data_IF_697542801911
#
_entry.id   IF_697542801911
#
_cell.length_a   1.000
_cell.length_b   1.000
_cell.length_c   1.000
_cell.angle_alpha   90.00
_cell.angle_beta   90.00
_cell.angle_gamma   90.00
#
_symmetry.space_group_name_H-M   'P 1'
#
loop_
_entity.id
_entity.type
_entity.pdbx_description
1 polymer ?
#
# COMPACT_ATOMS: atom_id res chain seq x y z
N UNK A 1 -19.58 -35.62 43.41
CA UNK A 1 -19.18 -36.36 44.57
C UNK A 1 -18.20 -36.55 44.52
N UNK A 2 -17.05 -36.90 45.68
CA UNK A 2 -15.61 -36.61 45.99
C UNK A 2 -15.20 -38.10 45.13
N UNK A 3 -13.88 -38.10 44.83
CA UNK A 3 -12.70 -37.56 45.98
C UNK A 3 -10.93 -37.07 45.04
N UNK A 4 -10.30 -36.63 45.40
CA UNK A 4 -8.88 -36.52 45.59
C UNK A 4 -7.92 -38.12 46.02
N UNK A 5 -7.14 -38.73 44.82
CA UNK A 5 -5.91 -38.92 45.61
C UNK A 5 -4.82 -39.21 44.35
N UNK A 6 -3.83 -38.50 44.70
CA UNK A 6 -2.47 -38.74 45.43
C UNK A 6 -1.83 -40.28 45.13
N UNK A 7 -0.75 -40.08 44.97
CA UNK A 7 0.60 -40.69 45.30
C UNK A 7 1.62 -41.40 44.36
N UNK A 8 2.94 -40.38 45.79
CA UNK A 8 3.91 -40.32 45.10
C UNK A 8 4.90 -42.03 45.77
N UNK A 9 5.85 -42.24 45.04
CA UNK A 9 6.83 -43.15 45.86
C UNK A 9 8.25 -42.92 45.32
N UNK A 10 8.97 -42.56 46.33
CA UNK A 10 10.81 -42.95 45.67
C UNK A 10 11.25 -44.12 45.85
N UNK A 11 12.16 -44.56 45.44
CA UNK A 11 13.50 -45.06 45.57
C UNK A 11 14.63 -45.05 44.55
N UNK A 12 15.68 -44.72 44.78
CA UNK A 12 17.10 -44.85 44.77
C UNK A 12 17.44 -45.80 44.22
N UNK A 13 18.53 -45.26 43.66
CA UNK A 13 20.23 -45.72 43.46
C UNK A 13 20.77 -47.38 43.07
N UNK A 14 21.21 -47.29 42.01
CA UNK A 14 22.37 -48.17 41.74
C UNK A 14 23.30 -47.88 40.93
N UNK A 15 24.86 -47.58 41.29
CA UNK A 15 25.77 -47.57 40.82
C UNK A 15 26.35 -48.13 39.57
N UNK A 16 27.24 -47.64 39.19
CA UNK A 16 28.81 -48.34 38.21
C UNK A 16 28.81 -48.07 37.13
N UNK A 17 30.27 -47.07 36.54
CA UNK A 17 31.39 -47.50 35.98
C UNK A 17 31.91 -46.73 35.00
N UNK A 18 33.35 -45.94 34.96
CA UNK A 18 34.73 -46.81 35.05
C UNK A 18 35.42 -45.36 34.87
N UNK A 19 36.48 -45.77 35.39
CA UNK A 19 37.50 -44.46 35.52
C UNK A 19 38.79 -44.72 34.50
N UNK A 20 39.19 -43.48 34.27
CA UNK A 20 40.48 -42.87 33.48
C UNK A 20 41.02 -42.20 34.53
N UNK A 21 42.51 -43.01 34.88
CA UNK A 21 43.39 -42.01 35.44
C UNK A 21 43.98 -41.09 34.48
N UNK A 22 44.66 -39.79 35.04
CA UNK A 22 45.29 -39.49 36.28
C UNK A 22 46.00 -38.42 35.54
N UNK A 23 46.26 -37.45 36.95
CA UNK A 23 47.78 -36.95 36.90
C UNK A 23 47.35 -36.16 38.88
N UNK A 24 48.16 -36.73 39.50
CA UNK A 24 49.03 -35.59 40.53
C UNK A 24 49.16 -34.75 40.44
N UNK A 25 48.64 -33.37 41.80
CA UNK A 25 49.42 -33.27 42.77
C UNK A 25 48.87 -32.80 43.97
N UNK A 26 49.34 -32.48 44.86
CA UNK A 26 48.67 -32.20 46.58
C UNK A 26 49.41 -31.28 46.97
N UNK A 27 48.36 -30.43 47.30
CA UNK A 27 49.22 -29.46 48.96
C UNK A 27 47.68 -29.37 49.69
N UNK A 28 47.91 -30.25 51.06
CA UNK A 28 47.21 -29.98 52.27
C UNK A 28 47.63 -28.71 53.49
N UNK A 29 46.83 -28.09 53.52
CA UNK A 29 47.35 -27.50 55.03
C UNK A 29 46.19 -27.24 55.56
N UNK A 30 46.17 -27.99 57.33
CA UNK A 30 45.10 -28.29 58.03
C UNK A 30 45.01 -27.00 59.54
N UNK A 31 44.05 -27.04 59.89
CA UNK A 31 43.86 -26.60 61.31
C UNK A 31 43.15 -25.12 60.93
N UNK A 32 42.37 -24.78 62.21
CA UNK A 32 41.85 -24.77 62.80
C UNK A 32 39.85 -24.49 63.65
N UNK A 33 39.21 -25.35 64.31
CA UNK A 33 37.67 -25.19 64.75
C UNK A 33 37.44 -23.60 65.21
N UNK A 34 36.54 -22.99 65.12
CA UNK A 34 35.88 -22.11 65.87
C UNK A 34 33.90 -22.21 65.68
N UNK A 35 33.52 -22.72 66.80
CA UNK A 35 32.07 -22.79 66.69
C UNK A 35 31.62 -21.25 66.55
N UNK A 36 30.38 -21.03 65.20
CA UNK A 36 29.99 -20.06 64.91
C UNK A 36 28.76 -20.45 64.45
N UNK A 37 27.65 -20.53 65.40
CA UNK A 37 26.03 -19.91 64.71
C UNK A 37 25.06 -19.79 63.46
N UNK A 38 24.38 -20.34 63.08
CA UNK A 38 24.20 -20.63 61.69
C UNK A 38 23.22 -19.23 61.63
N UNK A 39 23.65 -17.95 61.34
CA UNK A 39 23.11 -17.14 61.15
C UNK A 39 22.65 -17.37 59.81
N UNK A 40 21.79 -16.98 58.76
CA UNK A 40 21.13 -17.76 57.83
C UNK A 40 21.54 -16.11 57.35
N UNK A 41 22.61 -16.54 56.39
CA UNK A 41 22.93 -14.89 55.30
C UNK A 41 21.61 -14.77 54.80
N UNK A 42 21.08 -14.25 54.90
CA UNK A 42 19.77 -12.95 54.27
C UNK A 42 20.81 -12.43 52.70
N UNK A 43 20.73 -13.54 51.66
CA UNK A 43 20.92 -13.18 50.80
C UNK A 43 20.65 -11.57 50.28
N UNK A 44 22.11 -10.67 50.52
CA UNK A 44 21.36 -9.17 50.04
C UNK A 44 20.91 -9.44 48.86
N UNK A 45 19.71 -9.01 48.66
CA UNK A 45 18.73 -9.08 47.55
C UNK A 45 19.31 -7.92 46.65
N UNK A 46 20.07 -8.17 45.54
CA UNK A 46 20.56 -7.35 44.94
C UNK A 46 19.89 -6.95 44.28
N UNK A 47 19.27 -5.79 44.12
CA UNK A 47 18.42 -4.99 43.13
C UNK A 47 18.20 -5.40 41.37
N UNK A 48 18.02 -5.74 40.72
CA UNK A 48 18.40 -6.04 39.09
C UNK A 48 17.14 -5.19 38.36
N UNK A 49 17.84 -4.51 37.53
CA UNK A 49 17.38 -3.62 36.23
C UNK A 49 16.68 -4.38 35.51
N UNK A 50 15.24 -3.91 35.25
CA UNK A 50 14.48 -4.52 34.39
C UNK A 50 14.93 -3.96 32.54
N UNK A 51 14.64 -5.46 31.77
CA UNK A 51 15.19 -5.14 30.43
C UNK A 51 13.83 -5.87 29.66
N UNK A 52 12.72 -5.35 29.28
CA UNK A 52 11.60 -6.03 28.48
C UNK A 52 11.98 -5.61 26.83
N UNK A 53 11.41 -6.55 25.84
CA UNK A 53 11.24 -6.24 24.50
C UNK A 53 10.14 -7.10 24.06
N UNK A 54 9.58 -6.77 23.30
CA UNK A 54 8.55 -7.03 22.06
C UNK A 54 8.07 -6.66 21.04
N UNK A 55 8.36 -7.15 19.57
CA UNK A 55 7.91 -6.55 18.59
C UNK A 55 6.15 -7.32 18.29
N UNK A 56 5.42 -5.73 18.17
CA UNK A 56 4.58 -5.70 17.65
C UNK A 56 4.09 -5.02 16.35
N UNK A 57 3.54 -5.29 15.21
CA UNK A 57 3.28 -4.52 14.00
C UNK A 57 4.55 -4.41 13.44
N UNK A 58 5.41 -5.01 13.82
CA UNK A 58 6.82 -4.92 13.27
C UNK A 58 7.79 -3.87 13.84
N UNK A 59 7.09 -3.08 14.74
CA UNK A 59 8.39 -1.84 15.37
C UNK A 59 8.71 -2.99 16.76
N UNK A 60 9.85 -2.92 17.17
CA UNK A 60 10.54 -3.30 18.26
C UNK A 60 9.90 -1.93 19.44
N UNK A 61 9.23 -2.36 20.40
CA UNK A 61 8.64 -1.77 21.40
C UNK A 61 10.26 -2.43 22.88
N UNK A 62 10.57 -1.89 23.39
CA UNK A 62 11.31 -2.14 24.90
C UNK A 62 11.33 -1.23 25.95
N UNK A 63 11.38 -1.56 27.00
CA UNK A 63 11.10 -0.98 28.20
C UNK A 63 12.33 -1.40 29.45
N UNK A 64 13.19 0.11 29.76
CA UNK A 64 14.12 -0.69 30.24
C UNK A 64 13.86 0.23 31.53
N UNK A 65 14.12 -0.55 32.60
CA UNK A 65 13.86 0.60 34.10
C UNK A 65 15.32 0.13 34.86
N UNK A 66 15.42 0.86 35.95
CA UNK A 66 16.54 0.67 36.86
C UNK A 66 15.96 -0.09 38.38
N UNK A 67 17.41 -0.50 38.68
CA UNK A 67 17.07 -1.90 39.63
C UNK A 67 16.16 -1.01 40.57
N UNK A 68 15.06 -2.30 40.83
CA UNK A 68 14.42 -2.18 41.74
C UNK A 68 12.76 -1.56 41.62
N UNK A 69 12.84 -0.79 40.08
CA UNK A 69 11.88 -0.32 39.83
C UNK A 69 10.68 -1.35 39.76
N UNK A 70 10.88 -2.52 39.26
CA UNK A 70 9.88 -3.66 39.39
C UNK A 70 10.56 -4.97 39.69
N UNK A 71 9.94 -5.55 40.74
CA UNK A 71 9.96 -7.02 41.35
C UNK A 71 10.87 -7.87 40.38
N UNK A 72 11.34 -8.93 41.00
CA UNK A 72 11.95 -9.99 40.55
C UNK A 72 10.77 -10.72 39.15
N UNK A 73 11.35 -10.85 38.44
CA UNK A 73 10.55 -11.99 37.85
C UNK A 73 9.07 -11.07 36.57
N UNK A 74 9.26 -9.74 36.52
CA UNK A 74 8.39 -9.55 36.13
C UNK A 74 8.54 -9.27 34.67
N UNK A 75 7.33 -9.59 34.24
CA UNK A 75 7.23 -9.84 32.24
C UNK A 75 7.18 -8.81 31.99
N UNK A 76 7.16 -8.10 30.47
CA UNK A 76 6.47 -7.24 29.30
C UNK A 76 5.59 -8.16 28.99
N UNK A 77 4.61 -7.40 28.57
CA UNK A 77 3.56 -7.36 27.68
C UNK A 77 2.98 -5.89 27.09
N UNK A 78 3.18 -6.26 25.92
CA UNK A 78 2.76 -5.04 24.58
C UNK A 78 2.12 -5.71 23.63
N UNK A 79 0.65 -5.05 23.41
CA UNK A 79 -0.68 -5.36 22.91
C UNK A 79 -0.53 -4.17 21.93
N UNK A 80 -1.33 -4.54 20.97
CA UNK A 80 -1.72 -3.33 19.39
C UNK A 80 -3.29 -3.10 20.00
N UNK A 81 -3.77 -2.06 20.24
CA UNK A 81 -5.09 -1.72 20.21
C UNK A 81 -6.00 -2.26 19.36
N UNK A 82 -6.66 -2.82 19.25
CA UNK A 82 -7.33 -3.48 17.76
C UNK A 82 -8.52 -2.86 17.63
N UNK A 83 -9.45 -2.76 19.20
CA UNK A 83 -10.77 -2.34 19.05
C UNK A 83 -10.88 -1.00 18.05
N UNK A 84 -11.87 -1.17 16.81
CA UNK A 84 -12.20 -0.10 15.85
C UNK A 84 -12.36 1.22 16.36
N UNK A 85 -13.48 0.98 17.64
CA UNK A 85 -14.12 2.27 18.32
C UNK A 85 -12.79 3.24 19.34
N UNK A 86 -11.89 2.48 20.42
CA UNK A 86 -11.32 2.52 21.28
C UNK A 86 -10.40 3.49 20.20
N UNK A 87 -9.94 2.82 19.15
CA UNK A 87 -8.34 3.61 18.18
C UNK A 87 -9.19 4.49 17.81
N UNK A 88 -10.03 4.97 17.41
CA UNK A 88 -10.76 6.05 16.92
C UNK A 88 -10.69 7.61 17.56
N UNK A 89 -11.29 6.88 18.82
CA UNK A 89 -11.47 7.94 20.34
C UNK A 89 -9.54 8.56 20.54
N UNK A 90 -9.20 7.47 20.51
CA UNK A 90 -7.50 7.67 20.52
C UNK A 90 -7.09 8.89 19.34
N UNK A 91 -7.32 8.44 18.30
CA UNK A 91 -6.51 9.28 17.13
C UNK A 91 -7.35 10.55 17.53
N UNK A 92 -8.65 10.75 17.33
CA UNK A 92 -9.37 12.16 17.74
C UNK A 92 -8.96 13.29 18.73
N UNK A 93 -8.53 12.83 19.78
CA UNK A 93 -8.11 13.07 20.55
C UNK A 93 -6.43 13.64 20.77
N UNK A 94 -5.83 12.59 20.17
CA UNK A 94 -4.61 13.10 19.44
C UNK A 94 -3.85 14.23 18.63
N UNK A 95 -5.37 13.99 17.52
CA UNK A 95 -5.54 15.46 16.47
C UNK A 95 -5.86 16.61 16.92
N UNK A 96 -6.88 16.32 18.04
CA UNK A 96 -7.23 17.79 18.88
C UNK A 96 -5.97 18.44 19.25
N UNK A 97 -5.17 17.76 20.06
CA UNK A 97 -3.93 17.96 20.19
C UNK A 97 -2.75 18.57 19.16
N UNK A 98 -2.47 17.98 18.00
CA UNK A 98 -1.65 17.99 17.13
C UNK A 98 -2.45 19.91 16.32
N UNK A 99 -3.36 19.88 16.23
CA UNK A 99 -4.01 21.16 15.94
C UNK A 99 -3.50 22.22 16.63
N UNK A 100 -3.29 22.33 17.63
CA UNK A 100 -3.16 22.94 18.95
C UNK A 100 -1.63 23.49 18.28
N UNK A 101 -0.73 22.84 18.02
CA UNK A 101 0.80 22.90 17.50
C UNK A 101 1.10 22.86 16.15
N UNK A 102 0.04 23.48 14.85
CA UNK A 102 0.13 23.06 13.48
C UNK A 102 0.37 22.44 12.84
N UNK A 103 0.01 20.39 13.55
CA UNK A 103 0.36 19.58 12.89
C UNK A 103 -0.27 18.48 12.46
N UNK A 104 -0.72 18.09 11.64
CA UNK A 104 -1.56 16.82 10.94
C UNK A 104 -0.88 15.50 11.31
N UNK A 105 -1.94 14.66 11.95
CA UNK A 105 -1.96 13.52 12.41
C UNK A 105 -1.74 12.63 10.71
N UNK A 106 -0.60 11.82 10.71
CA UNK A 106 -0.50 11.30 9.05
C UNK A 106 -1.21 9.43 9.63
N UNK A 107 -0.72 8.87 10.13
CA UNK A 107 0.18 7.48 10.64
C UNK A 107 -0.24 7.15 12.18
N UNK A 108 -0.94 5.89 12.97
CA UNK A 108 -1.00 5.90 14.50
C UNK A 108 -0.78 4.40 15.13
N UNK A 109 0.33 4.16 15.37
CA UNK A 109 0.45 3.07 16.29
C UNK A 109 0.49 2.88 17.50
N UNK A 110 -0.75 2.26 18.32
CA UNK A 110 -1.17 2.42 19.15
C UNK A 110 -0.76 1.03 20.20
N UNK A 111 -0.12 1.16 21.23
CA UNK A 111 0.39 0.25 21.95
C UNK A 111 -0.28 0.29 23.23
N UNK A 112 -1.11 -0.90 23.93
CA UNK A 112 -1.12 -0.91 25.50
C UNK A 112 -0.17 -1.98 25.54
N UNK A 113 0.98 -1.29 26.78
CA UNK A 113 2.25 -1.83 27.00
C UNK A 113 1.88 -1.94 28.76
N UNK A 114 2.26 -3.06 29.25
CA UNK A 114 2.21 -3.10 30.50
C UNK A 114 3.18 -4.20 31.28
N UNK A 115 3.86 -3.99 32.59
CA UNK A 115 4.59 -4.96 33.14
C UNK A 115 3.57 -5.54 34.06
N UNK A 116 4.02 -7.05 34.25
CA UNK A 116 3.40 -8.21 34.58
C UNK A 116 4.40 -8.78 36.02
N UNK A 117 3.61 -8.61 36.94
CA UNK A 117 4.23 -9.81 38.05
C UNK A 117 4.52 -11.29 38.00
N UNK A 118 4.77 -12.03 38.97
CA UNK A 118 5.24 -13.90 38.62
C UNK A 118 3.75 -14.29 37.96
N UNK A 119 2.17 -13.38 38.78
CA UNK A 119 1.31 -14.47 39.47
C UNK A 119 0.52 -13.66 37.87
N UNK A 120 0.75 -12.28 37.07
CA UNK A 120 0.41 -12.15 36.19
C UNK A 120 -0.78 -10.78 36.02
N UNK A 121 -0.25 -10.31 37.47
CA UNK A 121 -0.80 -8.90 37.50
C UNK A 121 0.05 -7.51 37.27
N UNK A 122 -1.39 -6.52 36.41
CA UNK A 122 -0.11 -5.42 36.30
C UNK A 122 0.17 -4.72 37.55
N UNK A 123 1.62 -4.26 36.70
CA UNK A 123 2.37 -3.26 37.81
C UNK A 123 2.50 -1.94 37.25
N UNK A 124 2.58 -0.93 38.33
CA UNK A 124 2.90 0.19 37.98
C UNK A 124 4.52 0.61 38.73
N UNK A 125 5.34 1.11 37.73
CA UNK A 125 6.49 1.59 37.99
C UNK A 125 6.99 2.01 39.69
N UNK A 126 7.81 1.51 40.50
CA UNK A 126 8.14 2.66 41.85
C UNK A 126 8.90 3.42 41.09
N UNK A 127 8.48 4.57 41.25
CA UNK A 127 9.59 5.59 40.79
C UNK A 127 10.67 6.51 41.50
N UNK A 128 10.22 6.02 43.08
CA UNK A 128 11.10 6.20 44.10
C UNK A 128 12.05 5.67 43.66
N UNK A 129 13.10 5.02 43.31
CA UNK A 129 13.37 3.69 42.86
C UNK A 129 14.89 3.64 41.72
N UNK A 130 14.11 4.43 41.08
CA UNK A 130 14.67 4.94 39.42
C UNK A 130 13.94 5.34 38.16
N UNK A 131 13.99 5.51 37.15
CA UNK A 131 13.78 5.75 35.95
C UNK A 131 13.33 4.29 35.18
N UNK A 132 12.29 4.86 34.46
CA UNK A 132 11.69 3.82 33.46
C UNK A 132 11.07 4.53 32.14
N UNK A 133 12.02 4.33 30.97
CA UNK A 133 12.22 4.13 29.84
C UNK A 133 11.43 3.25 28.61
N UNK A 134 10.89 3.75 27.66
CA UNK A 134 10.12 3.19 26.47
C UNK A 134 10.91 3.70 25.36
N UNK A 135 11.18 2.72 24.54
CA UNK A 135 11.52 2.97 23.04
C UNK A 135 10.98 2.02 22.12
N UNK A 136 11.19 2.52 21.17
CA UNK A 136 10.53 2.29 19.93
C UNK A 136 11.44 2.03 18.69
N UNK A 137 11.97 0.99 18.26
CA UNK A 137 12.60 0.81 16.99
C UNK A 137 12.30 0.42 16.05
N UNK A 138 13.09 0.18 15.19
CA UNK A 138 12.77 -0.53 14.19
C UNK A 138 11.55 0.50 13.07
N UNK A 139 11.87 1.71 13.25
CA UNK A 139 11.23 2.84 12.75
C UNK A 139 10.84 2.87 11.24
N UNK A 140 11.45 1.87 10.70
CA UNK A 140 11.64 1.93 8.71
C UNK A 140 10.32 2.13 8.09
N UNK A 141 9.63 2.58 8.52
CA UNK A 141 8.11 2.98 8.19
C UNK A 141 8.28 4.37 7.98
N UNK A 142 9.03 5.18 7.69
CA UNK A 142 8.66 6.66 7.96
C UNK A 142 8.35 6.72 6.48
N UNK A 143 8.19 7.78 5.74
CA UNK A 143 8.31 8.44 4.51
C UNK A 143 9.28 9.99 5.04
N UNK A 144 10.10 10.29 4.02
CA UNK A 144 11.31 11.60 4.17
C UNK A 144 10.53 12.20 4.27
N UNK A 145 10.74 13.01 5.37
CA UNK A 145 10.47 14.30 5.39
C UNK A 145 9.27 14.53 6.82
N UNK A 146 8.83 13.62 7.55
CA UNK A 146 7.73 13.48 8.54
C UNK A 146 8.40 13.59 9.91
N UNK A 147 7.89 13.72 10.83
CA UNK A 147 8.43 13.87 12.30
C UNK A 147 7.09 12.60 13.58
N UNK A 148 8.09 12.13 14.50
CA UNK A 148 7.28 11.20 15.24
C UNK A 148 6.76 11.96 16.34
N UNK A 149 6.03 12.08 16.60
CA UNK A 149 5.60 12.03 18.53
C UNK A 149 5.11 10.63 18.79
N UNK A 150 5.52 10.94 19.99
CA UNK A 150 5.10 10.09 21.30
C UNK A 150 4.10 10.55 22.05
N UNK A 151 2.70 10.09 22.35
CA UNK A 151 1.93 10.08 23.55
C UNK A 151 1.53 9.07 24.11
N UNK A 152 1.22 9.81 25.04
CA UNK A 152 0.70 8.58 26.09
C UNK A 152 -0.80 9.15 27.04
N UNK A 153 -1.69 7.83 27.07
CA UNK A 153 -3.35 8.04 27.54
C UNK A 153 -3.16 6.89 28.91
N UNK A 154 -3.64 7.58 29.89
CA UNK A 154 -4.58 6.57 30.51
C UNK A 154 -5.46 5.14 30.33
N UNK A 155 -6.24 5.54 29.60
CA UNK A 155 -7.34 4.93 29.14
C UNK A 155 -8.07 5.75 27.40
N UNK A 156 -8.31 4.81 26.23
CA UNK A 156 -9.22 5.36 25.10
C UNK A 156 -9.23 6.67 24.83
N UNK A 157 -10.42 6.80 26.35
CA UNK A 157 -11.10 8.41 26.62
C UNK A 157 -10.31 9.74 27.18
N UNK A 158 -9.00 8.94 27.99
CA UNK A 158 -8.40 10.02 28.46
C UNK A 158 -7.76 11.12 27.90
N UNK A 159 -7.13 12.03 28.25
CA UNK A 159 -6.43 13.32 27.46
C UNK A 159 -5.01 12.90 27.28
N UNK A 160 -4.75 12.85 26.18
CA UNK A 160 -3.24 12.83 25.94
C UNK A 160 -2.32 13.50 26.24
N UNK A 161 -1.21 12.93 26.64
CA UNK A 161 -0.21 13.57 27.17
C UNK A 161 0.90 12.92 26.31
N UNK A 162 1.69 14.28 25.80
CA UNK A 162 2.81 14.78 25.07
C UNK A 162 4.35 14.20 25.54
N UNK A 163 5.49 13.17 24.93
CA UNK A 163 6.23 12.40 25.56
C UNK A 163 7.41 13.12 25.27
N UNK A 164 6.85 13.56 23.91
CA UNK A 164 8.11 13.67 22.74
C UNK A 164 7.83 13.96 21.47
N UNK A 165 8.69 15.02 20.94
CA UNK A 165 8.68 14.84 19.34
C UNK A 165 10.12 15.18 19.01
N UNK A 166 10.26 14.04 18.06
CA UNK A 166 11.55 14.22 16.97
C UNK A 166 11.76 14.25 15.49
N UNK A 167 12.36 14.69 15.04
CA UNK A 167 12.45 15.18 13.72
C UNK A 167 13.37 13.77 13.30
N UNK A 168 13.01 12.66 12.81
CA UNK A 168 13.89 11.78 12.66
C UNK A 168 14.89 11.63 11.57
N UNK A 169 15.86 12.18 11.84
CA UNK A 169 17.30 11.81 9.97
C UNK A 169 16.97 10.45 9.85
N UNK A 170 17.10 10.30 8.67
CA UNK A 170 17.25 8.45 7.87
C UNK A 170 18.23 7.51 8.95
N UNK A 171 19.15 8.17 9.72
CA UNK A 171 20.34 7.09 10.43
C UNK A 171 19.81 6.89 12.30
N UNK A 172 18.59 7.24 12.35
CA UNK A 172 18.06 7.54 14.10
C UNK A 172 16.85 6.45 13.80
N UNK A 173 17.65 5.08 13.85
CA UNK A 173 16.56 3.90 14.84
C UNK A 173 15.66 3.64 15.30
N UNK A 174 15.86 4.08 16.70
CA UNK A 174 15.19 4.26 18.10
C UNK A 174 15.08 5.54 18.57
N UNK A 175 13.60 5.81 19.05
CA UNK A 175 12.62 6.60 19.78
C UNK A 175 12.81 6.23 21.37
N UNK A 176 13.35 6.72 21.88
CA UNK A 176 13.35 6.66 23.75
C UNK A 176 13.04 8.37 24.55
N UNK A 177 11.48 7.51 25.31
CA UNK A 177 10.44 8.08 25.94
C UNK A 177 10.90 7.71 28.07
N UNK A 178 10.99 8.67 28.55
CA UNK A 178 10.75 8.61 30.23
C UNK A 178 8.94 8.58 30.35
N UNK A 179 8.68 7.42 31.37
CA UNK A 179 7.01 7.40 31.47
C UNK A 179 7.48 6.85 32.93
N UNK A 180 5.94 7.76 33.80
CA UNK A 180 5.91 7.36 35.32
C UNK A 180 5.14 6.25 35.30
N UNK A 181 4.48 6.15 34.11
CA UNK A 181 3.16 4.93 34.66
C UNK A 181 3.23 4.38 33.18
N UNK A 182 2.48 3.24 33.28
CA UNK A 182 1.88 2.67 31.92
C UNK A 182 0.38 2.20 31.65
N UNK A 183 -0.06 2.54 29.96
CA UNK A 183 -1.10 2.44 29.87
C UNK A 183 -1.13 2.04 28.16
N UNK A 184 -1.47 3.31 27.50
CA UNK A 184 -1.57 3.61 26.01
C UNK A 184 -0.48 4.67 25.62
N UNK A 185 0.11 3.75 25.01
CA UNK A 185 0.99 4.94 24.17
C UNK A 185 1.21 4.81 22.64
N UNK A 186 0.95 6.07 22.52
CA UNK A 186 0.99 5.97 20.73
C UNK A 186 1.84 6.89 20.21
N UNK A 187 2.59 6.44 19.27
CA UNK A 187 3.67 6.50 18.13
C UNK A 187 2.82 7.09 17.09
N UNK A 188 2.53 8.38 16.96
CA UNK A 188 2.20 9.35 15.92
C UNK A 188 3.08 9.49 14.64
N UNK A 189 2.75 9.41 13.39
CA UNK A 189 4.12 9.68 12.54
C UNK A 189 2.68 11.24 11.61
N UNK A 190 3.40 12.32 11.98
CA UNK A 190 3.29 13.87 11.88
C UNK A 190 3.92 14.63 10.90
N UNK A 191 2.85 15.63 10.62
CA UNK A 191 3.76 16.52 9.34
C UNK A 191 3.19 17.85 9.87
N UNK A 192 4.21 18.73 10.47
CA UNK A 192 4.07 20.64 10.89
C UNK A 192 3.98 21.00 10.00
N UNK A 193 2.89 22.04 9.71
CA UNK A 193 3.17 22.74 7.99
C UNK A 193 4.10 24.08 8.69
N UNK A 194 4.66 24.16 9.53
CA UNK A 194 6.07 25.42 9.77
C UNK A 194 7.56 24.69 9.57
N UNK A 195 7.97 24.33 8.14
CA UNK A 195 9.03 24.78 7.80
C UNK A 195 9.10 25.00 6.01
N UNK A 196 9.41 26.02 5.55
CA UNK A 196 9.55 26.95 4.57
C UNK A 196 10.21 25.92 3.40
N UNK A 197 9.66 25.03 2.97
CA UNK A 197 10.06 24.20 1.85
C UNK A 197 8.78 23.40 1.82
N UNK A 198 8.03 23.93 0.38
CA UNK A 198 6.80 22.80 0.15
C UNK A 198 7.25 22.12 -0.93
N UNK A 199 8.13 20.92 -0.53
CA UNK A 199 8.93 19.76 -0.95
C UNK A 199 7.64 18.85 -1.50
N UNK A 200 6.94 19.13 -2.75
CA UNK A 200 5.85 18.35 -3.35
C UNK A 200 7.15 16.97 -3.77
N UNK A 201 6.33 15.90 -3.83
CA UNK A 201 6.92 14.62 -5.15
C UNK A 201 6.25 15.10 -6.17
N UNK A 202 6.70 15.26 -7.42
CA UNK A 202 5.85 15.03 -8.53
C UNK A 202 6.68 14.13 -9.63
N UNK A 203 5.32 13.01 -10.00
CA UNK A 203 5.86 12.22 -10.96
C UNK A 203 5.35 12.41 -12.62
N UNK A 204 6.63 12.02 -12.74
CA UNK A 204 6.67 12.00 -13.90
C UNK A 204 6.38 11.12 -15.25
N UNK A 205 6.52 10.50 -16.17
CA UNK A 205 6.75 9.48 -16.93
C UNK A 205 7.88 10.27 -18.27
N UNK A 206 9.00 9.74 -18.71
CA UNK A 206 9.71 9.81 -19.56
C UNK A 206 9.18 10.48 -20.97
N UNK A 207 9.43 11.73 -21.40
CA UNK A 207 8.91 12.61 -22.68
C UNK A 207 7.80 13.29 -22.34
N UNK A 208 7.20 13.53 -20.63
CA UNK A 208 5.75 13.85 -20.48
C UNK A 208 6.20 15.61 -20.66
N UNK A 209 5.38 16.25 -20.95
CA UNK A 209 6.17 17.87 -21.20
C UNK A 209 4.10 18.48 -20.34
N UNK A 210 4.64 19.09 -19.10
CA UNK A 210 3.52 19.57 -18.42
C UNK A 210 3.47 21.02 -18.18
N UNK A 211 2.62 22.03 -17.79
CA UNK A 211 2.49 23.17 -17.54
C UNK A 211 2.89 23.14 -15.56
N UNK A 212 3.68 23.90 -15.36
CA UNK A 212 4.11 24.12 -13.62
C UNK A 212 2.68 24.69 -12.90
N UNK A 213 2.23 24.99 -13.70
CA UNK A 213 0.86 25.27 -12.66
C UNK A 213 0.03 24.13 -12.80
N UNK A 214 0.22 23.30 -13.54
CA UNK A 214 -1.18 21.73 -13.16
C UNK A 214 -0.15 20.86 -11.67
N UNK A 215 0.81 21.56 -11.36
CA UNK A 215 1.11 20.72 -10.09
C UNK A 215 1.02 21.32 -9.12
N UNK A 216 1.12 22.79 -8.69
CA UNK A 216 0.96 23.80 -7.97
C UNK A 216 -0.52 23.74 -7.38
N UNK A 217 -0.73 23.84 -5.56
CA UNK A 217 -2.04 24.02 -5.59
C UNK A 217 -2.15 25.19 -5.58
N UNK A 218 -4.00 25.21 -5.70
CA UNK A 218 -4.67 26.16 -6.06
C UNK A 218 -4.71 27.75 -5.31
N UNK A 219 -3.31 27.87 -4.49
CA UNK A 219 -2.82 28.92 -3.48
C UNK A 219 -1.57 29.96 -4.56
N UNK A 220 -1.27 28.74 -5.14
CA UNK A 220 0.18 28.85 -5.79
C UNK A 220 0.62 29.22 -7.58
N UNK A 221 -0.74 30.45 -7.79
CA UNK A 221 -1.20 30.91 -8.59
C UNK A 221 -0.11 32.27 -8.93
N UNK A 222 1.02 31.89 -10.00
CA UNK A 222 2.49 32.98 -10.03
C UNK A 222 1.47 34.12 -10.90
N UNK A 223 2.32 35.04 -10.50
CA UNK A 223 2.72 36.92 -10.62
C UNK A 223 4.12 37.03 -10.74
N UNK A 224 3.82 37.70 -12.15
CA UNK A 224 5.17 37.98 -13.04
C UNK A 224 6.46 37.97 -12.33
N UNK A 225 7.76 37.59 -12.96
CA UNK A 225 9.38 37.40 -11.81
C UNK A 225 9.63 35.96 -11.16
N UNK A 226 9.38 34.88 -11.65
CA UNK A 226 9.36 34.05 -11.26
C UNK A 226 10.93 32.95 -11.91
N UNK A 227 11.91 32.43 -10.79
CA UNK A 227 13.32 32.03 -11.49
C UNK A 227 12.72 30.35 -11.38
N UNK A 228 12.45 29.64 -12.42
CA UNK A 228 12.26 28.11 -12.10
C UNK A 228 13.52 27.69 -12.97
N UNK A 229 14.03 26.76 -12.13
CA UNK A 229 15.94 26.39 -12.96
C UNK A 229 15.49 24.33 -12.10
N UNK A 230 16.27 23.91 -12.83
CA UNK A 230 16.72 22.06 -12.60
C UNK A 230 17.91 22.08 -11.73
N UNK A 231 17.98 20.86 -11.11
CA UNK A 231 19.45 20.43 -11.15
C UNK A 231 20.18 19.68 -11.67
N UNK A 232 19.27 19.33 -12.44
CA UNK A 232 18.98 18.06 -13.40
C UNK A 232 18.66 18.24 -14.73
N UNK A 233 19.19 19.03 -15.77
CA UNK A 233 18.41 19.25 -17.25
C UNK A 233 18.36 18.16 -17.67
N UNK A 234 19.35 17.39 -17.54
CA UNK A 234 19.56 16.29 -18.70
C UNK A 234 18.27 15.15 -18.11
N UNK A 235 17.32 15.32 -16.89
CA UNK A 235 16.27 14.62 -16.45
C UNK A 235 15.26 15.55 -16.84
N UNK A 236 15.10 16.67 -16.36
CA UNK A 236 13.92 17.15 -16.37
C UNK A 236 14.34 18.51 -16.63
N UNK A 237 13.94 19.44 -18.15
CA UNK A 237 14.05 20.48 -18.75
C UNK A 237 12.61 21.92 -18.19
N UNK A 238 13.37 22.46 -18.24
CA UNK A 238 12.27 23.96 -17.73
C UNK A 238 12.54 24.47 -19.14
N UNK A 239 11.57 25.06 -19.68
CA UNK A 239 11.43 25.76 -20.71
C UNK A 239 10.36 26.77 -20.71
N UNK A 240 9.90 28.11 -21.36
CA UNK A 240 9.21 28.86 -21.41
C UNK A 240 8.22 28.69 -22.66
N UNK A 241 6.67 28.12 -22.58
CA UNK A 241 6.10 27.86 -24.36
C UNK A 241 5.89 29.58 -24.80
N UNK A 242 6.19 29.45 -26.26
CA UNK A 242 6.96 30.67 -27.07
C UNK A 242 5.29 31.46 -27.27
N UNK A 243 3.72 30.75 -27.23
CA UNK A 243 3.00 30.94 -27.83
C UNK A 243 2.33 31.35 -26.19
N UNK A 244 2.04 30.70 -25.20
CA UNK A 244 1.11 30.92 -24.47
C UNK A 244 2.24 32.09 -22.77
N UNK A 245 3.82 31.85 -23.16
CA UNK A 245 4.56 32.52 -21.88
C UNK A 245 4.10 31.19 -20.81
N UNK A 246 3.58 30.30 -20.60
CA UNK A 246 3.51 29.57 -19.69
C UNK A 246 5.58 28.66 -19.07
N UNK A 247 5.57 28.15 -18.17
CA UNK A 247 6.57 27.68 -17.34
C UNK A 247 5.95 26.58 -17.89
N UNK A 248 7.03 25.13 -18.07
CA UNK A 248 6.61 23.97 -19.00
C UNK A 248 7.88 23.36 -18.26
N UNK A 249 7.66 22.27 -18.11
CA UNK A 249 8.37 20.69 -17.44
C UNK A 249 8.46 19.82 -18.36
N UNK A 250 10.07 19.50 -18.88
CA UNK A 250 9.85 18.50 -19.63
C UNK A 250 10.32 17.44 -19.31
N UNK A 251 10.44 15.93 -18.88
CA UNK A 251 10.61 15.45 -18.22
C UNK A 251 11.29 14.34 -19.67
N UNK A 252 12.96 14.21 -19.81
CA UNK A 252 13.88 14.01 -20.69
C UNK A 252 14.47 12.63 -20.66
N UNK A 253 14.74 11.98 -18.98
CA UNK A 253 15.55 10.65 -18.71
C UNK A 253 14.97 10.67 -17.62
N UNK A 254 14.80 9.08 -17.15
CA UNK A 254 14.38 8.29 -16.36
C UNK A 254 15.51 8.79 -14.81
N UNK A 255 14.98 9.25 -13.97
CA UNK A 255 15.84 9.63 -12.67
C UNK A 255 15.49 10.45 -11.54
N UNK A 256 16.04 11.43 -11.12
CA UNK A 256 15.20 12.47 -10.12
C UNK A 256 15.79 13.77 -10.08
N UNK A 257 15.01 14.73 -10.55
CA UNK A 257 15.48 16.30 -10.38
C UNK A 257 15.23 17.18 -9.58
N UNK A 258 15.50 17.79 -8.83
CA UNK A 258 14.75 19.06 -8.08
C UNK A 258 14.78 20.01 -8.90
N UNK A 259 13.44 20.87 -8.82
CA UNK A 259 13.32 21.80 -9.43
C UNK A 259 12.48 23.13 -8.40
N UNK A 260 13.51 24.09 -8.59
CA UNK A 260 13.68 24.93 -7.37
C UNK A 260 12.90 26.34 -8.39
N UNK A 261 12.10 26.47 -7.35
CA UNK A 261 11.39 28.04 -7.94
C UNK A 261 11.56 29.18 -6.61
N UNK A 262 11.60 30.29 -7.34
CA UNK A 262 12.34 31.49 -6.54
C UNK A 262 11.31 32.74 -7.25
N UNK A 263 10.38 32.96 -5.99
CA UNK A 263 9.39 33.82 -6.09
C UNK A 263 9.82 35.64 -5.12
N UNK A 264 9.16 36.13 -5.74
CA UNK A 264 9.39 37.58 -5.57
C UNK A 264 8.54 38.19 -4.28
N UNK A 265 8.04 37.94 -2.96
CA UNK A 265 6.81 38.62 -2.72
C UNK A 265 6.98 39.18 -2.10
N UNK A 266 5.86 40.43 -1.70
CA UNK A 266 6.03 41.55 -0.62
C UNK A 266 5.12 41.30 0.67
N UNK A 267 6.03 40.88 1.24
CA UNK A 267 5.10 41.11 2.92
C UNK A 267 5.63 41.76 4.07
N UNK A 268 4.14 42.53 4.64
CA UNK A 268 4.88 43.98 5.33
C UNK A 268 5.55 45.28 4.18
N UNK A 269 5.57 45.26 3.34
CA UNK A 269 6.01 46.70 2.28
C UNK A 269 7.55 46.07 2.25
N UNK A 270 8.17 44.95 2.05
CA UNK A 270 9.41 44.42 2.29
C UNK A 270 9.49 43.19 1.15
N UNK A 271 10.43 43.23 0.26
CA UNK A 271 10.46 42.40 -0.77
C UNK A 271 11.44 41.23 -0.07
N UNK A 272 10.48 39.94 0.00
CA UNK A 272 10.93 38.73 0.47
C UNK A 272 11.38 37.77 -0.82
N UNK A 273 11.93 37.07 -0.82
CA UNK A 273 12.65 35.54 -1.48
C UNK A 273 11.81 34.90 -0.85
N UNK A 274 10.75 33.85 -1.73
CA UNK A 274 10.79 32.61 -1.45
C UNK A 274 11.05 31.26 -2.28
N UNK A 275 11.31 30.60 -1.53
CA UNK A 275 12.07 29.46 -2.73
C UNK A 275 11.52 28.16 -2.23
N UNK A 276 10.91 27.43 -3.45
CA UNK A 276 10.26 26.36 -3.19
C UNK A 276 11.10 24.87 -4.16
N UNK A 277 11.11 23.93 -3.58
CA UNK A 277 11.52 22.92 -3.93
C UNK A 277 10.59 21.81 -4.15
N UNK A 278 10.59 21.37 -5.67
CA UNK A 278 10.14 20.04 -5.94
C UNK A 278 11.15 18.82 -6.48
N UNK A 279 11.03 17.83 -5.96
CA UNK A 279 11.82 16.73 -6.34
C UNK A 279 10.68 16.05 -7.55
N UNK A 280 11.16 15.91 -8.83
CA UNK A 280 10.48 15.56 -10.06
C UNK A 280 11.33 13.93 -9.68
N UNK A 281 10.43 13.11 -9.92
CA UNK A 281 11.02 11.89 -10.10
C UNK A 281 9.89 10.99 -11.59
N UNK A 282 11.12 11.08 -12.42
CA UNK A 282 11.05 10.37 -13.64
C UNK A 282 10.92 9.51 -13.69
N UNK A 283 9.81 8.69 -13.96
CA UNK A 283 9.56 7.16 -14.59
C UNK A 283 9.80 6.72 -15.70
N UNK A 284 10.68 5.55 -15.96
CA UNK A 284 10.51 4.88 -17.50
C UNK A 284 9.16 4.97 -18.07
N UNK A 285 8.62 5.46 -18.79
CA UNK A 285 6.94 4.83 -19.01
C UNK A 285 6.64 3.36 -19.01
N UNK A 286 5.60 3.03 -18.53
CA UNK A 286 5.33 1.71 -18.47
C UNK A 286 5.12 1.10 -19.67
N UNK A 287 6.26 0.10 -19.79
CA UNK A 287 6.65 -0.14 -21.33
C UNK A 287 5.99 -1.70 -21.36
N UNK A 288 5.26 -1.96 -20.50
CA UNK A 288 4.62 -3.94 -20.80
C UNK A 288 4.50 -4.52 -19.20
N UNK A 289 4.18 -5.39 -19.51
CA UNK A 289 3.89 -6.71 -18.80
C UNK A 289 3.16 -8.22 -18.97
N UNK A 290 3.19 -8.57 -17.85
CA UNK A 290 2.94 -10.52 -18.44
C UNK A 290 1.17 -10.52 -18.54
N UNK A 291 0.60 -10.60 -19.83
CA UNK A 291 -0.93 -10.84 -19.73
C UNK A 291 -1.51 -12.67 -19.80
N UNK A 292 -0.31 -13.62 -19.87
CA UNK A 292 -0.84 -14.91 -19.43
C UNK A 292 0.92 -15.70 -19.65
N UNK A 293 0.92 -16.88 -19.48
CA UNK A 293 2.14 -17.79 -19.18
C UNK A 293 2.63 -17.77 -21.00
N UNK A 294 2.04 -17.31 -21.98
CA UNK A 294 2.68 -17.11 -23.30
C UNK A 294 2.38 -16.00 -23.84
N UNK A 295 1.63 -14.69 -23.05
CA UNK A 295 1.55 -13.39 -23.59
C UNK A 295 1.50 -12.86 -22.72
N UNK A 296 1.72 -11.37 -23.25
CA UNK A 296 2.32 -10.18 -22.73
C UNK A 296 1.61 -9.08 -23.64
N UNK A 297 1.51 -7.85 -23.00
CA UNK A 297 1.20 -6.33 -23.41
C UNK A 297 2.87 -6.24 -23.38
N UNK A 298 2.83 -4.53 -24.67
CA UNK A 298 3.53 -3.85 -24.26
C UNK A 298 3.01 -2.11 -24.46
N UNK A 299 3.47 -0.90 -24.19
CA UNK A 299 2.96 0.23 -24.79
C UNK A 299 4.19 0.89 -25.04
N UNK A 300 4.03 1.35 -26.31
CA UNK A 300 5.07 2.32 -27.18
C UNK A 300 4.16 3.69 -27.12
N UNK A 301 4.75 4.53 -27.41
CA UNK A 301 4.55 6.06 -27.68
C UNK A 301 4.50 7.32 -26.84
N UNK A 302 3.41 8.26 -27.30
CA UNK A 302 3.61 9.10 -26.30
C UNK A 302 2.27 10.00 -26.25
N UNK A 303 1.91 11.01 -24.76
CA UNK A 303 1.02 11.77 -24.63
C UNK A 303 -0.17 10.38 -24.83
N UNK A 304 -1.21 11.40 -25.76
CA UNK A 304 -2.47 10.97 -26.11
C UNK A 304 -1.84 9.79 -28.05
N UNK A 305 -0.91 9.60 -28.33
CA UNK A 305 -0.95 8.96 -29.10
C UNK A 305 -0.02 7.21 -29.29
N UNK A 306 -0.68 6.90 -27.62
CA UNK A 306 0.26 5.86 -27.20
C UNK A 306 -0.26 4.40 -28.38
N UNK A 307 0.54 3.54 -28.59
CA UNK A 307 0.17 2.09 -29.30
C UNK A 307 -0.01 0.97 -28.00
N UNK A 308 -0.92 0.51 -28.02
CA UNK A 308 -0.66 -0.74 -26.80
C UNK A 308 -0.70 -2.39 -27.95
N UNK A 309 0.48 -2.65 -27.74
CA UNK A 309 0.52 -4.24 -28.48
C UNK A 309 0.29 -5.30 -27.46
N UNK A 310 -0.49 -6.34 -27.66
CA UNK A 310 -0.59 -7.73 -27.46
C UNK A 310 0.13 -8.76 -28.22
N UNK A 311 1.06 -9.24 -27.48
CA UNK A 311 1.69 -10.61 -28.30
C UNK A 311 1.85 -11.77 -27.51
N UNK A 312 2.22 -12.50 -27.87
CA UNK A 312 2.15 -14.22 -27.70
C UNK A 312 1.26 -15.08 -28.36
N UNK A 313 0.72 -15.88 -27.75
CA UNK A 313 0.19 -16.80 -27.89
C UNK A 313 -1.41 -17.23 -27.56
N UNK A 314 -1.59 -17.84 -27.75
CA UNK A 314 -3.00 -19.03 -26.54
C UNK A 314 -4.01 -17.55 -25.77
N UNK A 315 -4.08 -18.33 -25.00
CA UNK A 315 -5.27 -17.71 -24.25
C UNK A 315 -4.45 -16.46 -22.81
N UNK A 316 -4.86 -15.42 -22.25
CA UNK A 316 -4.26 -14.41 -20.93
C UNK A 316 -4.92 -15.42 -19.83
N UNK A 317 -4.30 -14.69 -18.70
CA UNK A 317 -4.82 -15.51 -17.49
C UNK A 317 -6.14 -14.76 -17.01
N UNK A 318 -6.94 -15.16 -16.81
CA UNK A 318 -8.52 -14.82 -16.02
C UNK A 318 -7.70 -13.37 -15.20
N UNK A 319 -8.42 -12.36 -15.64
CA UNK A 319 -8.45 -11.21 -15.29
C UNK A 319 -9.87 -10.66 -15.24
N UNK A 320 -10.18 -9.95 -14.20
CA UNK A 320 -11.55 -8.89 -13.84
C UNK A 320 -10.82 -7.60 -14.52
N UNK A 321 -9.49 -7.21 -14.57
CA UNK A 321 -9.55 -5.43 -14.90
C UNK A 321 -8.09 -5.57 -15.80
N UNK A 322 -8.29 -5.23 -17.51
CA UNK A 322 -7.02 -4.67 -18.20
C UNK A 322 -5.96 -4.08 -16.89
N UNK A 323 -4.45 -4.37 -17.53
CA UNK A 323 -3.44 -3.86 -17.04
C UNK A 323 -3.46 -2.31 -17.10
N UNK A 324 -3.63 -2.59 -18.32
CA UNK A 324 -3.39 -1.24 -19.48
C UNK A 324 -4.61 -0.08 -18.90
N UNK A 325 -4.92 0.04 -18.02
CA UNK A 325 -6.72 0.94 -17.36
C UNK A 325 -6.17 1.67 -17.51
N UNK A 326 -5.18 2.58 -16.40
CA UNK A 326 -4.62 3.38 -16.04
C UNK A 326 -4.27 4.56 -17.28
N UNK A 327 -3.95 3.50 -18.38
CA UNK A 327 -3.53 4.76 -19.96
C UNK A 327 -4.60 4.62 -20.78
N UNK A 328 -6.34 4.26 -20.23
CA UNK A 328 -6.53 4.40 -21.70
C UNK A 328 -7.18 5.17 -22.07
N UNK A 329 -7.01 6.68 -21.22
CA UNK A 329 -6.91 8.44 -22.13
C UNK A 329 -6.20 8.57 -22.50
N UNK A 330 -4.48 7.69 -22.85
CA UNK A 330 -3.66 8.28 -23.30
C UNK A 330 -3.44 6.69 -24.59
N UNK A 331 -4.63 5.99 -24.69
CA UNK A 331 -4.18 4.94 -25.86
C UNK A 331 -4.74 5.29 -27.01
N UNK A 332 -4.21 5.33 -28.26
CA UNK A 332 -4.55 5.82 -29.74
C UNK A 332 -5.19 4.56 -30.54
N UNK A 333 -3.71 3.49 -30.60
CA UNK A 333 -4.19 2.31 -31.45
C UNK A 333 -3.77 0.59 -30.21
N UNK A 334 -4.63 -0.08 -30.45
CA UNK A 334 -4.73 -1.22 -29.85
C UNK A 334 -4.01 -2.33 -31.24
N UNK A 335 -2.92 -2.83 -31.17
CA UNK A 335 -2.31 -4.26 -32.06
C UNK A 335 -2.42 -5.70 -31.23
N UNK A 336 -3.09 -6.56 -31.32
CA UNK A 336 -3.42 -8.07 -31.01
C UNK A 336 -2.35 -8.29 -32.12
N UNK A 337 -1.60 -8.85 -31.97
CA UNK A 337 -0.68 -9.12 -32.40
C UNK A 337 -1.27 -11.44 -33.29
N UNK A 338 -0.77 -11.82 -33.96
CA UNK A 338 -1.33 -12.85 -34.55
C UNK A 338 -0.42 -13.90 -33.34
N UNK A 339 -1.34 -15.15 -33.08
CA UNK A 339 -1.29 -16.24 -32.41
C UNK A 339 -2.34 -15.76 -31.07
N UNK A 340 -2.57 -14.57 -30.65
CA UNK A 340 -3.70 -14.24 -29.26
C UNK A 340 -4.97 -14.60 -29.99
N UNK A 341 -5.27 -15.95 -29.01
CA UNK A 341 -6.97 -16.77 -28.94
C UNK A 341 -7.76 -15.70 -28.52
N UNK A 342 -7.22 -15.59 -27.18
CA UNK A 342 -7.92 -14.54 -26.48
C UNK A 342 -7.17 -14.01 -24.66
N UNK A 343 -7.77 -12.49 -24.63
CA UNK A 343 -7.31 -11.95 -23.89
C UNK A 343 -7.79 -12.57 -22.11
N UNK A 344 -8.19 -13.25 -21.29
CA UNK A 344 -8.69 -13.45 -20.19
C UNK A 344 -9.54 -12.50 -19.70
N UNK A 345 -9.68 -11.09 -20.04
CA UNK A 345 -9.93 -10.54 -19.22
C UNK A 345 -11.35 -10.22 -19.61
N UNK A 346 -12.19 -10.46 -18.50
CA UNK A 346 -13.63 -10.80 -18.34
C UNK A 346 -14.29 -9.34 -18.95
N UNK A 347 -13.99 -8.26 -18.33
CA UNK A 347 -14.87 -7.13 -19.21
C UNK A 347 -14.03 -6.22 -19.29
N UNK A 348 -14.91 -5.28 -20.36
CA UNK A 348 -14.23 -4.50 -20.98
C UNK A 348 -12.78 -3.57 -21.13
N UNK A 349 -11.97 -5.10 -21.86
CA UNK A 349 -10.38 -4.95 -22.04
C UNK A 349 -10.12 -3.52 -22.75
N UNK A 350 -10.83 -2.84 -23.79
CA UNK A 350 -10.47 -1.44 -24.23
C UNK A 350 -11.92 -0.41 -24.20
N UNK A 351 -12.56 -0.54 -23.34
CA UNK A 351 -13.70 0.06 -22.73
C UNK A 351 -12.91 1.40 -22.47
N UNK A 352 -14.04 2.49 -22.48
CA UNK A 352 -13.99 4.12 -22.17
C UNK A 352 -12.50 4.58 -22.47
N UNK A 353 -11.72 3.75 -23.96
CA UNK A 353 -10.49 4.31 -24.38
C UNK A 353 -11.00 5.78 -25.09
N UNK A 354 -11.51 7.06 -24.80
CA UNK A 354 -11.52 7.86 -25.31
C UNK A 354 -10.76 8.57 -26.42
N UNK A 355 -9.53 8.56 -27.00
CA UNK A 355 -8.80 8.43 -28.01
C UNK A 355 -8.21 7.28 -28.71
N UNK A 356 -8.94 5.94 -28.72
CA UNK A 356 -8.81 4.79 -29.28
C UNK A 356 -9.18 5.37 -30.65
N UNK A 357 -8.38 5.22 -31.40
CA UNK A 357 -8.71 5.40 -33.45
C UNK A 357 -8.54 4.12 -34.00
N UNK A 358 -7.55 3.44 -33.72
CA UNK A 358 -7.44 2.12 -34.76
C UNK A 358 -7.18 0.90 -33.71
N UNK A 359 -7.77 -0.27 -34.51
CA UNK A 359 -7.92 -1.63 -33.78
C UNK A 359 -7.76 -2.22 -34.83
N UNK A 360 -6.20 -3.41 -34.77
CA UNK A 360 -5.77 -4.68 -35.41
C UNK A 360 -6.19 -5.86 -34.50
N UNK A 361 -6.97 -6.98 -35.07
CA UNK A 361 -7.53 -8.11 -34.29
C UNK A 361 -6.34 -8.91 -35.44
N UNK A 362 -5.95 -10.07 -34.61
CA UNK A 362 -5.44 -11.30 -35.55
C UNK A 362 -6.64 -11.92 -35.98
N UNK A 363 -6.63 -13.01 -36.98
CA UNK A 363 -7.22 -14.30 -37.25
C UNK A 363 -6.70 -15.03 -37.13
N UNK A 364 -6.35 -15.57 -35.68
CA UNK A 364 -6.35 -16.28 -34.32
C UNK A 364 -7.38 -16.17 -33.34
N UNK A 365 -7.76 -15.00 -33.54
CA UNK A 365 -8.34 -14.28 -32.23
C UNK A 365 -10.49 -14.92 -32.14
N UNK A 366 -10.14 -15.65 -31.03
CA UNK A 366 -11.53 -16.60 -30.73
C UNK A 366 -13.05 -15.50 -30.04
N UNK A 367 -12.78 -14.98 -29.23
CA UNK A 367 -13.58 -14.24 -28.12
C UNK A 367 -13.41 -12.75 -28.24
N UNK A 368 -14.09 -11.83 -28.29
CA UNK A 368 -14.59 -10.52 -28.08
C UNK A 368 -15.42 -10.44 -27.05
N UNK A 369 -14.86 -10.08 -25.51
CA UNK A 369 -15.47 -9.78 -23.99
C UNK A 369 -16.52 -9.45 -24.37
N UNK A 370 -17.52 -9.49 -22.94
CA UNK A 370 -18.56 -8.12 -22.81
C UNK A 370 -17.71 -6.76 -22.64
N UNK A 371 -18.83 -5.86 -23.51
CA UNK A 371 -18.08 -4.64 -23.33
C UNK A 371 -16.94 -4.33 -23.79
N UNK A 372 -15.59 -4.76 -24.79
CA UNK A 372 -14.57 -5.03 -24.91
C UNK A 372 -14.47 -3.38 -25.48
N UNK A 373 -15.59 -2.96 -26.25
CA UNK A 373 -15.10 -1.27 -26.43
C UNK A 373 -16.11 -0.28 -26.62
N UNK A 374 -16.64 -0.90 -25.30
CA UNK A 374 -17.61 0.08 -25.00
C UNK A 374 -17.30 1.48 -24.68
N UNK A 375 -18.20 2.69 -25.57
CA UNK A 375 -17.64 4.05 -25.16
C UNK A 375 -16.35 4.66 -26.11
N UNK A 376 -15.51 3.66 -26.93
CA UNK A 376 -14.29 4.03 -27.54
C UNK A 376 -14.91 4.81 -28.25
N UNK A 377 -15.52 6.14 -28.17
CA UNK A 377 -15.79 6.97 -29.17
C UNK A 377 -15.12 7.33 -30.36
N UNK A 378 -14.08 7.30 -30.59
CA UNK A 378 -13.18 7.92 -31.83
C UNK A 378 -13.16 6.67 -32.37
N UNK A 379 -13.31 5.40 -32.10
CA UNK A 379 -13.13 3.77 -32.69
C UNK A 379 -13.62 3.74 -34.30
N UNK A 380 -11.94 4.22 -35.03
CA UNK A 380 -12.80 3.90 -37.04
C UNK A 380 -13.08 2.86 -36.89
N UNK A 381 -13.13 2.38 -38.72
CA UNK A 381 -13.53 1.19 -38.51
C UNK A 381 -12.68 0.40 -38.52
N UNK A 382 -13.49 -1.51 -38.43
CA UNK A 382 -12.97 -2.44 -37.44
C UNK A 382 -13.21 -3.71 -38.00
N UNK A 383 -12.41 -4.49 -38.76
CA UNK A 383 -12.68 -5.40 -39.19
C UNK A 383 -12.38 -7.27 -38.08
N UNK A 384 -13.71 -7.74 -38.00
CA UNK A 384 -13.27 -8.86 -36.87
C UNK A 384 -13.01 -9.71 -37.59
N UNK A 385 -12.35 -10.84 -37.16
CA UNK A 385 -11.65 -11.83 -38.01
C UNK A 385 -12.42 -13.23 -38.05
N UNK A 386 -12.94 -13.91 -38.93
CA UNK A 386 -13.62 -15.12 -38.96
C UNK A 386 -13.30 -16.15 -37.63
N UNK A 387 -12.34 -16.17 -37.38
CA UNK A 387 -11.95 -17.06 -36.27
C UNK A 387 -12.68 -16.70 -35.04
N UNK A 388 -13.22 -15.42 -34.52
CA UNK A 388 -14.18 -15.25 -33.47
C UNK A 388 -15.55 -15.58 -33.72
N UNK A 389 -16.10 -16.46 -32.28
CA UNK A 389 -16.63 -17.44 -32.04
C UNK A 389 -17.60 -16.63 -31.08
N UNK A 390 -17.66 -15.58 -30.12
CA UNK A 390 -18.12 -15.47 -29.17
C UNK A 390 -17.83 -13.71 -29.13
N UNK A 391 -19.13 -13.34 -29.27
CA UNK A 391 -18.98 -11.81 -28.95
C UNK A 391 -19.89 -11.66 -27.64
N UNK A 392 -19.62 -10.60 -26.93
CA UNK A 392 -19.96 -10.10 -25.72
C UNK A 392 -21.02 -8.79 -25.95
N UNK A 393 -22.03 -9.03 -24.65
CA UNK A 393 -22.53 -7.74 -24.81
C UNK A 393 -22.37 -6.61 -24.65
N UNK A 394 -22.81 -5.43 -25.73
CA UNK A 394 -22.32 -4.27 -26.08
C UNK A 394 -20.74 -3.97 -26.15
N UNK A 395 -20.28 -5.41 -26.81
CA UNK A 395 -18.38 -4.93 -27.09
C UNK A 395 -18.30 -3.66 -28.12
N UNK A 396 -19.52 -3.24 -28.78
CA UNK A 396 -19.08 -2.30 -29.76
C UNK A 396 -20.10 -1.49 -29.28
N UNK A 397 -20.42 -1.01 -28.15
CA UNK A 397 -21.82 0.10 -28.08
C UNK A 397 -20.77 1.34 -28.18
N UNK A 398 -21.91 2.25 -28.53
CA UNK A 398 -20.97 4.13 -28.49
C UNK A 398 -22.48 4.69 -28.18
N UNK A 399 -22.09 6.04 -27.13
CA UNK A 399 -23.05 6.84 -26.90
C UNK A 399 -22.41 8.10 -26.87
N UNK A 400 -23.10 9.60 -26.66
CA UNK A 400 -22.81 10.50 -26.61
C UNK A 400 -22.60 11.47 -27.80
N UNK A 401 -22.74 12.78 -27.56
CA UNK A 401 -22.64 13.92 -28.71
C UNK A 401 -20.97 14.09 -29.96
N UNK A 402 -20.52 13.55 -28.75
CA UNK A 402 -19.01 13.43 -29.40
C UNK A 402 -18.40 12.09 -30.73
N UNK A 403 -19.76 11.13 -30.29
CA UNK A 403 -18.89 9.94 -31.02
C UNK A 403 -18.68 9.95 -32.10
N UNK A 404 -17.49 9.59 -32.85
CA UNK A 404 -17.70 9.28 -34.85
C UNK A 404 -18.60 8.12 -35.02
N UNK A 405 -19.00 8.20 -36.13
CA UNK A 405 -19.82 7.16 -37.31
C UNK A 405 -18.31 6.08 -37.85
N UNK A 406 -18.68 4.75 -37.58
CA UNK A 406 -17.71 3.86 -37.94
C UNK A 406 -18.37 2.77 -38.92
N UNK A 407 -17.69 2.18 -39.64
CA UNK A 407 -18.45 0.64 -40.15
C UNK A 407 -17.55 -0.34 -39.18
N UNK A 408 -17.93 -1.74 -39.25
CA UNK A 408 -17.56 -2.47 -38.23
C UNK A 408 -17.64 -3.33 -39.98
N UNK A 409 -16.99 -4.36 -40.43
CA UNK A 409 -17.00 -5.66 -41.02
C UNK A 409 -17.18 -6.86 -40.07
N UNK A 410 -17.87 -7.51 -40.52
CA UNK A 410 -18.60 -8.54 -39.38
C UNK A 410 -17.86 -10.06 -40.27
N UNK A 411 -16.56 -10.53 -39.96
CA UNK A 411 -16.58 -11.71 -40.81
C UNK A 411 -16.72 -12.91 -40.31
N UNK A 412 -16.89 -12.74 -39.01
CA UNK A 412 -17.25 -14.23 -37.56
C UNK A 412 -18.94 -14.11 -38.12
N UNK A 413 -18.95 -15.85 -37.53
CA UNK A 413 -20.10 -16.27 -37.57
C UNK A 413 -21.29 -15.61 -36.69
N UNK A 414 -20.75 -15.08 -35.80
CA UNK A 414 -21.83 -14.28 -34.76
C UNK A 414 -22.74 -13.40 -35.33
N UNK A 415 -24.06 -13.46 -35.40
CA UNK A 415 -24.86 -12.07 -35.63
C UNK A 415 -24.77 -10.92 -34.74
N UNK A 416 -24.18 -9.58 -35.22
CA UNK A 416 -24.54 -8.55 -34.53
C UNK A 416 -25.31 -8.04 -34.35
N UNK A 417 -25.98 -7.58 -33.56
CA UNK A 417 -27.83 -7.06 -33.42
C UNK A 417 -27.37 -6.10 -32.27
N UNK A 418 -28.31 -4.59 -33.12
CA UNK A 418 -28.32 -3.54 -32.12
C UNK A 418 -29.51 -3.38 -31.15
N UNK A 419 -30.90 -4.88 -31.32
CA UNK A 419 -31.15 -5.32 -30.53
C UNK A 419 -31.12 -5.99 -29.70
N UNK A 420 -31.70 -6.10 -28.33
CA UNK A 420 -31.53 -7.55 -27.03
C UNK A 420 -30.05 -7.23 -26.77
N UNK A 421 -29.03 -7.99 -27.30
CA UNK A 421 -27.83 -7.99 -26.23
C UNK A 421 -26.66 -6.85 -26.55
N UNK A 422 -27.54 -5.56 -27.77
CA UNK A 422 -26.97 -4.60 -27.73
C UNK A 422 -25.38 -4.32 -28.41
N UNK A 423 -25.23 -5.24 -29.17
CA UNK A 423 -23.78 -5.08 -29.61
C UNK A 423 -22.57 -3.87 -30.06
N UNK A 424 -23.85 -3.54 -30.50
CA UNK A 424 -23.78 -1.95 -31.25
C UNK A 424 -24.84 -0.91 -30.96
N UNK A 425 -24.35 0.82 -31.10
CA UNK A 425 -25.41 1.49 -31.68
C UNK A 425 -25.78 1.91 -32.85
N UNK A 426 -26.65 1.70 -33.47
CA UNK A 426 -27.12 1.85 -34.70
C UNK A 426 -26.51 3.17 -35.44
N UNK A 427 -26.89 4.06 -34.28
CA UNK A 427 -26.71 5.68 -34.65
C UNK A 427 -24.95 5.99 -34.97
N UNK A 428 -24.20 5.18 -34.00
CA UNK A 428 -22.99 5.42 -34.46
C UNK A 428 -22.13 4.76 -35.11
N UNK A 429 -23.18 3.54 -35.50
CA UNK A 429 -22.19 2.15 -36.68
C UNK A 429 -22.83 1.78 -37.26
N UNK A 430 -22.12 1.48 -38.65
CA UNK A 430 -22.69 0.46 -39.64
C UNK A 430 -22.10 -1.15 -39.45
N UNK A 431 -23.29 -2.19 -39.10
CA UNK A 431 -22.30 -3.45 -39.44
C UNK A 431 -22.76 -3.85 -40.70
N UNK A 432 -21.38 -4.38 -41.47
CA UNK A 432 -21.31 -4.80 -42.58
C UNK A 432 -21.25 -6.65 -42.12
N UNK A 433 -22.36 -7.50 -41.95
CA UNK A 433 -22.06 -9.22 -41.91
C UNK A 433 -22.84 -9.91 -42.83
N UNK A 434 -22.08 -11.25 -42.97
CA UNK A 434 -22.82 -11.87 -43.74
C UNK A 434 -23.58 -13.25 -42.47
N UNK A 435 -23.06 -13.19 -41.40
CA UNK A 435 -23.93 -14.34 -40.57
C UNK A 435 -25.49 -13.80 -40.49
N UNK A 436 -26.16 -15.06 -40.02
CA UNK A 436 -27.48 -14.87 -39.97
C UNK A 436 -28.23 -14.68 -38.78
N UNK A 437 -29.09 -14.27 -38.19
CA UNK A 437 -29.85 -14.13 -36.97
C UNK A 437 -30.00 -15.60 -36.72
N UNK A 438 -29.75 -16.33 -35.74
CA UNK A 438 -30.23 -17.46 -36.00
C UNK A 438 -32.03 -17.07 -34.82
N UNK A 439 -33.33 -17.94 -35.38
CA UNK A 439 -34.23 -17.53 -34.63
C UNK A 439 -34.46 -18.63 -33.17
N UNK A 440 -34.66 -17.42 -32.58
CA UNK A 440 -35.46 -18.37 -31.97
C UNK A 440 -35.84 -19.77 -31.19
N UNK A 441 -35.44 -20.77 -30.97
CA UNK A 441 -36.12 -22.04 -30.87
C UNK A 441 -37.60 -21.44 -29.47
N UNK A 442 -38.96 -20.90 -30.54
CA UNK A 442 -39.94 -20.98 -29.68
C UNK A 442 -40.13 -21.90 -28.59
N UNK A 443 -39.99 -21.95 -27.12
CA UNK A 443 -39.65 -22.65 -26.22
C UNK A 443 -41.16 -23.75 -26.22
N UNK A 444 -41.10 -24.86 -26.55
CA UNK A 444 -42.18 -25.55 -26.84
C UNK A 444 -42.62 -25.81 -25.37
N UNK A 445 -44.06 -25.66 -24.56
CA UNK A 445 -44.40 -25.50 -23.52
C UNK A 445 -44.56 -27.25 -23.37
N UNK A 446 -44.24 -27.85 -22.30
CA UNK A 446 -44.30 -29.09 -22.14
C UNK A 446 -45.52 -29.16 -21.45
N UNK A 447 -46.18 -29.90 -21.60
CA UNK A 447 -47.50 -29.96 -21.15
C UNK A 447 -47.44 -31.48 -19.81
N UNK A 448 -47.33 -31.46 -19.06
CA UNK A 448 -47.26 -32.67 -17.77
C UNK A 448 -48.80 -33.20 -17.75
N UNK A 449 -48.92 -34.14 -18.57
CA UNK A 449 -50.61 -34.27 -18.08
C UNK A 449 -50.91 -35.38 -16.44
N UNK A 450 -49.79 -35.94 -16.62
CA UNK A 450 -49.69 -36.38 -15.06
C UNK A 450 -48.09 -36.98 -14.69
N UNK A 451 -48.29 -36.70 -13.08
CA UNK A 451 -47.43 -37.18 -12.79
C UNK A 451 -47.47 -38.07 -11.54
N UNK A 452 -46.71 -39.20 -11.26
CA UNK A 452 -46.38 -40.01 -10.75
C UNK A 452 -45.33 -40.28 -9.97
N UNK A 453 -45.73 -39.99 -8.08
CA UNK A 453 -44.28 -39.93 -7.24
C UNK A 453 -44.52 -41.70 -6.97
N UNK A 454 -44.05 -42.67 -6.81
CA UNK A 454 -42.74 -43.36 -6.05
C UNK A 454 -42.73 -43.23 -4.51
N UNK A 455 -43.30 -43.73 -3.29
CA UNK A 455 -42.51 -43.71 -2.28
C UNK A 455 -41.54 -45.24 -2.25
N UNK A 456 -40.27 -44.83 -2.00
CA UNK A 456 -39.45 -45.87 -1.72
C UNK A 456 -40.10 -46.47 0.19
N UNK A 457 -40.00 -47.89 0.25
CA UNK A 457 -40.78 -47.91 1.49
C UNK A 457 -39.64 -47.61 2.68
N UNK A 458 -39.79 -47.62 3.91
CA UNK A 458 -38.53 -47.05 4.82
C UNK A 458 -37.69 -48.16 5.51
#
# INVERSE_FOLDING_TARGET
MFRKTCALALSTLMLLSVFSTGNLTRAMGKSREEENTIVASEEEEQDVPFYGKKTVDGILVSVKADAGVFPKKSKLKVKKLSQKVDKKKVEEKVEEKLKEEDAELLESFIFDISVLDAEGEELQPDNEKGDVKVSFERLNILAKGKELAVFHLDEPDAEPEKLSDVKVKEKEKKLEVKTDHFSLFVLSVIDRSEDDMETGSLGMEEGEDKNLNEFLSEGNRFVEGIEVSSDHEDIVRVHIDPDTKDVRIKALKEGKATLTIKNKVIVSGSEVEQVKQYTVIVQSPFSGGRLGQNMKYSLSGEGKNMTLTISGYGYGDDRERAPWFAYRDKIKTVIIAEGVEGLGIRRAPFGYMENLEDVTLPSTLKEISDFAFIQSNKLKNLIIPASVVEIGSQAFYKEGTDATHNTIINRSSIYLEDTGKLHYNHSFTTVKQTAKKKEEQKKRGVQINSIRLYQVPS
#
